data_IF_070961401745
#
_entry.id   IF_070961401745
#
_cell.length_a   1.000
_cell.length_b   1.000
_cell.length_c   1.000
_cell.angle_alpha   90.00
_cell.angle_beta   90.00
_cell.angle_gamma   90.00
#
_symmetry.space_group_name_H-M   'P 1'
#
loop_
_entity.id
_entity.type
_entity.pdbx_description
1 polymer ?
#
# COMPACT_ATOMS: atom_id res chain seq x y z
N UNK A 1 -14.34 -4.51 -3.83
CA UNK A 1 -14.90 -4.15 -3.13
C UNK A 1 -14.50 -3.00 -1.89
N UNK A 2 -16.10 -1.45 -1.92
CA UNK A 2 -15.48 -0.67 -0.71
C UNK A 2 -15.72 -1.46 1.05
N UNK A 3 -16.75 -2.22 0.72
CA UNK A 3 -16.93 -3.47 2.01
C UNK A 3 -15.65 -4.19 1.86
N UNK A 4 -14.80 -4.61 1.31
CA UNK A 4 -13.44 -5.26 1.44
C UNK A 4 -12.59 -4.50 1.58
N UNK A 5 -12.35 -3.19 1.62
CA UNK A 5 -11.87 -2.02 1.94
C UNK A 5 -11.87 -1.93 3.59
N UNK A 6 -12.72 -1.58 4.29
CA UNK A 6 -13.33 -2.14 5.68
C UNK A 6 -12.10 -2.99 6.60
N UNK A 7 -12.89 -4.17 5.98
CA UNK A 7 -12.58 -5.44 6.15
C UNK A 7 -10.86 -5.38 6.60
N UNK A 8 -10.05 -5.09 5.12
CA UNK A 8 -8.08 -5.32 5.15
C UNK A 8 -8.18 -3.79 5.89
N UNK A 9 -8.81 -2.79 6.59
CA UNK A 9 -8.51 -1.87 7.70
C UNK A 9 -8.57 -2.25 9.39
N UNK A 10 -9.55 -2.97 9.22
CA UNK A 10 -10.00 -3.98 10.54
C UNK A 10 -8.62 -4.86 10.92
N UNK A 11 -8.48 -5.93 9.88
CA UNK A 11 -7.75 -6.98 9.79
C UNK A 11 -6.25 -6.44 10.06
N UNK A 12 -5.52 -5.09 9.41
CA UNK A 12 -3.85 -4.67 9.63
C UNK A 12 -4.39 -3.85 10.81
N UNK A 13 -5.17 -3.19 11.35
CA UNK A 13 -5.19 -2.61 12.81
C UNK A 13 -5.24 -3.89 13.41
N UNK A 14 -5.93 -4.86 13.88
CA UNK A 14 -6.19 -5.71 14.49
C UNK A 14 -4.19 -6.80 14.23
N UNK A 15 -3.90 -7.17 13.45
CA UNK A 15 -2.06 -7.69 13.19
C UNK A 15 -1.65 -6.74 13.92
N UNK A 16 -1.74 -4.95 13.85
CA UNK A 16 -0.60 -4.36 14.42
C UNK A 16 -0.99 -4.39 16.18
N UNK A 17 -2.32 -4.35 16.24
CA UNK A 17 -2.55 -4.62 18.08
C UNK A 17 -1.51 -6.23 18.44
N UNK A 18 -2.40 -7.09 18.03
CA UNK A 18 -1.43 -8.16 18.04
C UNK A 18 -0.09 -8.31 18.37
N UNK A 19 0.53 -7.44 17.36
CA UNK A 19 2.24 -8.02 17.47
C UNK A 19 2.97 -6.71 18.18
N UNK A 20 1.83 -5.81 18.73
CA UNK A 20 2.36 -4.91 20.20
C UNK A 20 2.11 -5.77 21.37
N UNK A 21 1.03 -6.41 21.30
CA UNK A 21 0.78 -7.57 22.48
C UNK A 21 1.83 -8.36 22.71
N UNK A 22 2.33 -9.32 21.34
CA UNK A 22 3.07 -10.43 21.64
C UNK A 22 4.71 -9.72 22.19
N UNK A 23 5.03 -8.71 21.32
CA UNK A 23 6.12 -7.53 21.97
C UNK A 23 6.43 -7.42 23.34
N UNK A 24 4.96 -7.10 24.11
CA UNK A 24 5.03 -6.31 25.60
C UNK A 24 4.78 -7.87 26.65
N UNK A 25 4.69 -8.68 25.62
CA UNK A 25 4.94 -10.08 26.84
C UNK A 25 6.68 -10.19 26.48
N UNK A 26 6.98 -10.33 25.71
CA UNK A 26 8.63 -10.68 25.68
C UNK A 26 9.26 -10.23 26.71
N UNK A 27 10.06 -11.08 27.71
CA UNK A 27 11.23 -10.69 28.83
C UNK A 27 11.77 -9.43 28.57
N UNK A 28 12.28 -8.89 27.57
CA UNK A 28 12.98 -8.04 27.49
C UNK A 28 12.63 -7.32 25.95
N UNK A 29 11.17 -6.64 26.30
CA UNK A 29 10.46 -5.92 25.02
C UNK A 29 11.59 -4.74 24.16
N UNK A 30 11.34 -4.37 23.09
CA UNK A 30 12.28 -3.70 21.90
C UNK A 30 11.30 -2.49 22.06
N UNK A 31 11.33 -1.37 22.80
CA UNK A 31 11.12 -0.11 23.14
C UNK A 31 11.10 0.72 21.98
N UNK A 32 11.98 0.34 21.20
CA UNK A 32 12.23 0.96 19.65
C UNK A 32 10.78 0.70 18.74
N UNK A 33 10.55 -0.62 18.19
CA UNK A 33 9.64 -1.79 17.75
C UNK A 33 8.19 -1.28 18.19
N UNK A 34 8.14 -1.33 19.62
CA UNK A 34 6.60 -0.87 19.88
C UNK A 34 6.54 0.61 19.42
N UNK A 35 7.40 1.25 20.13
CA UNK A 35 7.10 3.23 19.00
C UNK A 35 6.78 2.82 17.94
N UNK A 36 7.54 2.69 16.88
CA UNK A 36 7.32 2.05 15.35
C UNK A 36 5.97 1.56 15.13
N UNK A 37 5.28 0.74 15.75
CA UNK A 37 4.32 -0.10 15.84
C UNK A 37 3.28 0.77 15.83
N UNK A 38 3.43 1.41 17.24
CA UNK A 38 2.63 2.51 17.51
C UNK A 38 2.17 3.35 16.79
N UNK A 39 3.13 3.88 15.95
CA UNK A 39 3.16 5.43 15.23
C UNK A 39 2.35 4.81 13.52
N UNK A 40 1.90 3.70 13.70
CA UNK A 40 1.97 2.97 12.12
C UNK A 40 0.37 3.31 12.44
N UNK A 41 -0.31 3.78 11.04
CA UNK A 41 -1.89 3.92 10.91
C UNK A 41 -2.16 3.18 9.24
N UNK A 42 -3.64 3.47 9.52
CA UNK A 42 -4.10 2.82 7.86
C UNK A 42 -5.36 3.82 7.63
N UNK A 43 -5.60 4.27 5.89
CA UNK A 43 -6.24 5.08 6.09
C UNK A 43 -7.21 4.57 4.90
N UNK A 44 -8.40 4.54 4.54
CA UNK A 44 -9.06 3.85 3.51
C UNK A 44 -9.48 5.19 2.68
N UNK A 45 -9.23 5.46 1.07
CA UNK A 45 -9.48 6.20 0.29
C UNK A 45 -10.91 5.82 -0.82
N UNK A 46 -11.37 5.90 -1.01
CA UNK A 46 -12.81 5.45 -1.29
C UNK A 46 -13.25 6.43 -2.34
N UNK A 47 -14.07 6.30 -3.64
CA UNK A 47 -14.74 7.12 -4.36
C UNK A 47 -16.97 7.38 -3.55
N UNK A 48 -17.07 8.57 -3.46
CA UNK A 48 -18.21 8.51 -3.30
C UNK A 48 -19.56 7.84 -4.13
N UNK A 49 -20.25 7.15 -3.64
CA UNK A 49 -21.62 6.62 -4.59
C UNK A 49 -22.61 7.83 -4.44
N UNK A 50 -22.33 8.99 -4.18
CA UNK A 50 -23.57 9.93 -4.40
C UNK A 50 -24.64 10.31 -3.26
N UNK A 51 -25.65 10.40 -3.50
CA UNK A 51 -26.74 11.06 -2.58
C UNK A 51 -26.89 10.06 -1.49
N UNK A 52 -27.42 8.65 -2.20
CA UNK A 52 -27.68 7.73 -1.08
C UNK A 52 -26.55 6.95 -0.55
N UNK A 53 -25.33 7.41 -0.58
CA UNK A 53 -23.98 6.67 0.13
C UNK A 53 -23.91 6.14 1.66
N UNK A 54 -23.71 4.97 1.77
CA UNK A 54 -23.90 4.43 3.24
C UNK A 54 -23.11 4.89 4.18
N UNK A 55 -23.62 5.09 5.42
CA UNK A 55 -23.05 6.06 6.41
C UNK A 55 -21.45 5.38 6.35
N UNK A 56 -21.14 4.01 6.47
CA UNK A 56 -19.75 3.53 6.67
C UNK A 56 -18.65 4.73 5.62
N UNK A 57 -19.58 4.63 4.55
CA UNK A 57 -18.62 5.15 3.22
C UNK A 57 -17.82 6.40 3.67
N UNK A 58 -19.36 7.61 4.12
CA UNK A 58 -18.98 8.89 4.20
C UNK A 58 -18.16 8.77 5.33
N UNK A 59 -17.88 7.88 6.60
CA UNK A 59 -16.89 8.29 7.56
C UNK A 59 -15.61 7.72 7.13
N UNK A 60 -15.24 6.93 6.47
CA UNK A 60 -14.41 6.76 5.93
C UNK A 60 -13.65 8.03 5.03
N UNK A 61 -14.19 8.96 4.31
CA UNK A 61 -13.84 9.98 3.60
C UNK A 61 -13.56 10.57 4.34
N UNK A 62 -14.39 10.98 5.51
CA UNK A 62 -14.28 12.02 6.47
C UNK A 62 -12.89 11.46 7.25
N UNK A 63 -12.59 10.35 7.60
CA UNK A 63 -12.02 9.89 8.29
C UNK A 63 -10.23 10.16 8.03
N UNK A 64 -10.15 9.97 6.33
CA UNK A 64 -9.04 9.91 5.36
C UNK A 64 -9.10 11.48 4.85
N UNK A 65 -9.87 12.30 5.18
CA UNK A 65 -9.62 13.66 4.70
C UNK A 65 -9.18 14.60 5.87
N UNK A 66 -9.83 14.33 7.33
CA UNK A 66 -9.45 14.51 8.36
C UNK A 66 -7.76 14.22 8.56
N UNK A 67 -7.51 12.97 8.32
CA UNK A 67 -6.18 13.05 8.50
C UNK A 67 -5.19 13.48 7.15
N UNK A 68 -5.63 13.89 6.21
CA UNK A 68 -4.82 14.51 5.27
C UNK A 68 -4.12 12.78 4.33
N UNK A 69 -4.60 12.10 3.92
CA UNK A 69 -4.16 10.44 4.28
C UNK A 69 -3.30 10.58 3.17
N UNK A 70 -3.78 11.00 1.70
CA UNK A 70 -3.28 10.90 0.68
C UNK A 70 -1.60 11.76 0.47
N UNK A 71 -1.79 13.16 1.03
CA UNK A 71 -0.40 13.79 1.01
C UNK A 71 0.78 13.11 2.26
N UNK A 72 -0.20 12.55 3.34
CA UNK A 72 0.88 12.29 4.59
C UNK A 72 1.59 10.84 3.98
N UNK A 73 0.71 10.10 3.26
CA UNK A 73 1.09 8.34 3.02
C UNK A 73 2.35 8.95 1.85
N UNK A 74 2.61 10.17 1.22
CA UNK A 74 3.32 10.07 0.15
C UNK A 74 5.09 10.68 1.05
N UNK A 75 4.59 11.36 2.37
CA UNK A 75 5.30 11.64 3.18
C UNK A 75 6.13 10.50 4.27
N UNK A 76 7.92 10.82 4.35
CA UNK A 76 8.60 10.17 5.36
C UNK A 76 7.82 9.80 6.55
N UNK A 77 8.15 8.47 7.23
CA UNK A 77 8.14 8.91 8.61
C UNK A 77 8.83 9.51 9.46
N UNK A 78 8.30 10.19 10.38
CA UNK A 78 9.32 10.82 11.31
C UNK A 78 8.58 10.45 12.86
N UNK A 79 9.42 9.38 13.65
CA UNK A 79 9.19 8.93 14.58
C UNK A 79 9.47 9.49 15.91
N UNK A 80 9.85 11.14 15.28
CA UNK A 80 10.56 11.41 16.60
C UNK A 80 9.80 12.54 16.83
N UNK A 81 9.27 13.58 15.83
CA UNK A 81 8.54 14.43 16.14
C UNK A 81 6.52 14.25 16.00
N UNK A 82 6.40 14.32 17.41
CA UNK A 82 5.01 14.30 17.70
C UNK A 82 3.72 15.05 17.17
N UNK A 83 4.39 15.81 16.79
CA UNK A 83 3.45 17.14 15.87
C UNK A 83 3.20 16.81 14.55
N UNK A 84 3.59 15.69 13.63
CA UNK A 84 3.81 15.09 12.70
C UNK A 84 3.05 13.85 12.93
N UNK A 85 1.87 14.13 13.55
CA UNK A 85 1.17 12.80 14.12
C UNK A 85 0.21 11.77 12.62
N UNK A 86 0.06 12.90 12.03
CA UNK A 86 -0.28 12.37 10.78
C UNK A 86 1.16 11.84 9.85
N UNK A 87 1.91 11.86 9.94
CA UNK A 87 2.88 11.37 9.09
C UNK A 87 3.28 9.84 9.00
N UNK A 88 2.30 8.85 9.61
CA UNK A 88 2.08 7.57 9.95
C UNK A 88 1.56 6.74 9.58
N UNK A 89 0.88 7.36 8.00
CA UNK A 89 0.20 6.56 7.76
C UNK A 89 0.67 5.42 6.78
N UNK A 90 1.04 4.41 6.65
CA UNK A 90 1.79 3.25 6.39
C UNK A 90 0.81 2.63 5.43
N UNK A 91 -0.14 2.32 5.72
CA UNK A 91 -1.31 1.42 4.78
C UNK A 91 -2.34 2.50 4.54
N UNK A 92 -2.36 2.76 3.00
CA UNK A 92 -3.37 3.83 2.28
C UNK A 92 -4.37 2.21 1.53
N UNK A 93 -5.35 1.99 2.06
CA UNK A 93 -6.12 0.94 1.10
C UNK A 93 -7.38 1.73 0.44
N UNK A 94 -6.99 0.89 -1.10
CA UNK A 94 -8.06 2.36 -1.88
C UNK A 94 -8.83 1.19 -2.86
N UNK A 95 -9.92 1.71 -3.82
CA UNK A 95 -11.01 0.43 -4.30
C UNK A 95 -11.12 1.93 -5.42
N UNK A 96 -10.66 1.15 -6.58
CA UNK A 96 -10.19 1.79 -8.30
C UNK A 96 -10.12 3.55 -8.18
N UNK A 97 -9.34 3.55 -7.11
CA UNK A 97 -9.06 5.19 -6.65
C UNK A 97 -7.66 5.05 -6.84
N UNK A 98 -6.77 6.23 -6.87
CA UNK A 98 -5.07 6.21 -7.21
C UNK A 98 -4.36 5.65 -8.19
N UNK A 99 -4.84 4.77 -9.72
CA UNK A 99 -4.08 4.03 -9.83
C UNK A 99 -3.53 4.92 -10.94
N UNK A 100 -4.41 5.95 -10.92
CA UNK A 100 -3.33 7.30 -12.52
C UNK A 100 -3.79 8.96 -11.40
N UNK A 101 -2.73 9.34 -11.61
CA UNK A 101 -2.75 10.87 -11.44
C UNK A 101 -1.93 11.02 -9.45
N UNK A 102 -1.33 10.29 -9.33
CA UNK A 102 -1.24 9.68 -7.41
C UNK A 102 -0.02 9.56 -7.76
N UNK A 103 1.36 10.27 -7.24
CA UNK A 103 2.72 10.40 -6.96
C UNK A 103 3.09 9.65 -5.43
N UNK A 104 3.08 8.30 -5.50
CA UNK A 104 4.19 8.41 -3.83
C UNK A 104 5.35 7.83 -3.85
N UNK A 105 6.16 8.11 -4.45
CA UNK A 105 7.78 7.40 -4.55
C UNK A 105 8.48 7.09 -3.20
N UNK A 106 7.62 7.12 -2.49
CA UNK A 106 7.89 6.28 -1.06
C UNK A 106 7.38 4.72 -0.81
N UNK A 107 6.16 4.87 -1.64
CA UNK A 107 5.57 3.36 -1.63
C UNK A 107 6.44 2.31 -1.96
N UNK A 108 6.45 1.84 -1.07
CA UNK A 108 7.95 0.27 -1.02
C UNK A 108 6.83 -0.97 -1.65
N UNK A 109 5.57 -1.22 -1.31
CA UNK A 109 4.83 -2.53 -1.67
C UNK A 109 3.37 -2.01 -2.09
N UNK A 110 2.95 -3.15 -3.05
CA UNK A 110 1.69 -2.87 -3.66
C UNK A 110 1.12 -4.47 -3.51
N UNK A 111 0.04 -4.04 -2.71
CA UNK A 111 -0.95 -5.49 -2.30
C UNK A 111 -2.09 -5.35 -3.53
N UNK A 112 -2.46 -6.41 -4.71
CA UNK A 112 -3.21 -6.47 -5.35
C UNK A 112 -4.49 -7.06 -5.23
N UNK A 113 -5.36 -7.69 -4.77
CA UNK A 113 -6.93 -8.24 -4.13
C UNK A 113 -7.67 -8.00 -5.50
N UNK A 114 -6.93 -7.55 -6.60
CA UNK A 114 -8.70 -7.03 -7.43
C UNK A 114 -7.79 -7.65 -9.20
N UNK A 115 -8.39 -7.99 -9.93
CA UNK A 115 -8.60 -8.01 -11.29
C UNK A 115 -8.01 -6.32 -11.87
N UNK A 116 -6.95 -6.37 -12.28
CA UNK A 116 -6.64 -5.11 -13.45
C UNK A 116 -6.26 -5.63 -14.73
N UNK A 117 -6.83 -4.55 -15.34
CA UNK A 117 -6.94 -4.63 -17.07
C UNK A 117 -4.73 -4.58 -16.92
N UNK A 118 -4.57 -4.93 -18.23
CA UNK A 118 -3.04 -4.59 -18.35
C UNK A 118 -2.55 -3.42 -17.73
N UNK A 119 -2.91 -2.63 -18.85
CA UNK A 119 -2.30 -1.23 -18.89
C UNK A 119 -2.34 -0.64 -17.22
N UNK A 120 -3.59 -1.16 -16.97
CA UNK A 120 -3.65 -0.49 -15.31
C UNK A 120 -2.58 -1.28 -14.08
N UNK A 121 -2.04 -2.51 -14.48
CA UNK A 121 -1.19 -3.47 -14.04
C UNK A 121 0.27 -2.51 -14.02
N UNK A 122 0.75 -2.54 -15.36
CA UNK A 122 1.47 -1.45 -15.68
C UNK A 122 2.16 -0.55 -14.83
N UNK A 123 0.66 0.48 -14.95
CA UNK A 123 0.57 1.53 -14.05
C UNK A 123 0.87 1.78 -12.70
N UNK A 124 0.19 0.43 -12.33
CA UNK A 124 0.46 0.11 -10.80
C UNK A 124 2.13 -0.49 -10.30
N UNK A 125 2.60 -1.27 -11.05
CA UNK A 125 4.17 -1.67 -10.97
C UNK A 125 4.97 -0.44 -11.58
N UNK A 126 4.99 0.27 -12.31
CA UNK A 126 5.66 1.44 -11.96
C UNK A 126 5.64 2.51 -11.31
N UNK A 127 4.64 2.60 -10.53
CA UNK A 127 4.37 3.42 -9.29
C UNK A 127 5.17 2.83 -7.96
N UNK A 128 5.34 1.74 -7.97
CA UNK A 128 6.19 0.75 -6.88
C UNK A 128 7.23 1.00 -7.12
N UNK A 129 8.34 0.96 -8.74
CA UNK A 129 9.49 1.23 -8.97
C UNK A 129 10.29 2.16 -8.65
N UNK A 130 9.44 3.85 -8.22
CA UNK A 130 10.31 4.67 -8.20
C UNK A 130 11.19 4.81 -7.74
N UNK A 131 12.20 5.63 -7.50
CA UNK A 131 13.36 6.09 -7.11
C UNK A 131 12.73 6.46 -5.71
N UNK A 132 13.29 6.31 -4.93
CA UNK A 132 12.92 6.92 -3.40
C UNK A 132 14.93 6.87 -2.30
N UNK A 133 14.79 7.88 -1.56
CA UNK A 133 15.67 7.85 -0.64
C UNK A 133 16.08 6.54 -0.31
N UNK A 134 16.62 5.49 -0.04
CA UNK A 134 16.92 4.66 1.13
C UNK A 134 15.43 3.30 0.79
N UNK A 135 14.70 3.58 -0.81
CA UNK A 135 14.41 2.18 -0.92
C UNK A 135 14.95 1.58 -2.55
N UNK A 136 15.49 0.46 -3.03
CA UNK A 136 16.32 -0.41 -3.56
C UNK A 136 15.11 -0.66 -4.61
N UNK A 137 14.16 -0.98 -4.23
CA UNK A 137 13.09 -1.60 -4.91
C UNK A 137 11.95 -1.45 -4.89
N UNK A 138 10.64 -1.72 -5.26
CA UNK A 138 9.04 -1.94 -5.23
C UNK A 138 8.75 -3.72 -5.07
N UNK A 139 7.58 -3.73 -4.28
CA UNK A 139 7.39 -4.84 -4.45
C UNK A 139 5.95 -4.74 -4.41
N UNK A 140 5.50 -6.01 -5.04
CA UNK A 140 4.07 -6.29 -5.34
C UNK A 140 3.99 -7.85 -5.55
N UNK A 141 2.69 -8.10 -4.19
CA UNK A 141 2.02 -9.10 -3.84
C UNK A 141 0.91 -8.84 -4.57
N UNK A 142 0.62 -10.30 -4.89
CA UNK A 142 -0.29 -10.88 -5.83
C UNK A 142 -1.19 -11.87 -5.66
N UNK A 143 -2.46 -11.62 -4.63
CA UNK A 143 -3.68 -12.36 -4.36
C UNK A 143 -4.65 -13.19 -5.53
N UNK A 144 -4.16 -12.42 -6.64
CA UNK A 144 -5.12 -13.10 -7.96
C UNK A 144 -4.46 -13.74 -8.72
N UNK A 145 -2.80 -13.59 -9.00
CA UNK A 145 -2.31 -14.90 -9.85
C UNK A 145 -2.26 -13.69 -11.36
N UNK A 146 -2.23 -12.72 -11.72
CA UNK A 146 -1.93 -11.57 -12.43
C UNK A 146 -0.16 -12.29 -12.83
N UNK A 147 0.40 -12.26 -12.48
CA UNK A 147 1.82 -12.84 -12.85
C UNK A 147 1.92 -12.74 -14.10
N UNK A 148 1.02 -14.34 -14.63
CA UNK A 148 0.90 -15.02 -16.23
C UNK A 148 0.59 -13.64 -16.66
N UNK A 149 -0.65 -13.08 -16.44
CA UNK A 149 -1.00 -11.88 -17.55
C UNK A 149 -0.03 -11.09 -18.02
N UNK A 150 0.90 -10.60 -16.21
CA UNK A 150 2.11 -9.50 -16.48
C UNK A 150 3.02 -9.89 -17.45
N UNK A 151 3.52 -11.09 -17.67
CA UNK A 151 4.48 -11.74 -18.57
C UNK A 151 4.11 -11.57 -20.15
N UNK A 152 2.64 -11.96 -20.45
CA UNK A 152 2.13 -11.36 -21.35
C UNK A 152 1.60 -10.07 -22.10
N UNK A 153 1.25 -9.25 -21.01
CA UNK A 153 1.31 -7.52 -21.56
C UNK A 153 3.07 -7.27 -21.11
N UNK A 154 3.97 -7.43 -20.04
CA UNK A 154 5.24 -6.92 -21.01
C UNK A 154 5.64 -7.20 -22.24
N UNK A 155 5.25 -8.42 -22.84
CA UNK A 155 5.79 -9.01 -23.72
C UNK A 155 5.40 -8.17 -25.21
N UNK A 156 3.74 -7.52 -24.85
CA UNK A 156 3.30 -6.89 -26.22
C UNK A 156 3.57 -5.43 -25.80
N UNK A 157 4.56 -5.05 -24.56
CA UNK A 157 4.28 -3.94 -24.65
C UNK A 157 6.09 -3.49 -24.77
N UNK A 158 6.73 -4.36 -24.81
CA UNK A 158 8.42 -4.74 -24.96
C UNK A 158 9.14 -3.97 -26.07
N UNK A 159 8.45 -3.26 -27.02
CA UNK A 159 8.61 -2.24 -27.67
C UNK A 159 9.13 -0.84 -27.57
N UNK A 160 8.53 -0.56 -26.61
CA UNK A 160 9.04 0.75 -25.44
C UNK A 160 10.39 0.41 -25.10
N UNK A 161 11.32 1.37 -25.04
CA UNK A 161 12.80 1.13 -24.18
C UNK A 161 12.18 1.74 -22.87
N UNK A 162 11.30 2.25 -22.24
CA UNK A 162 11.03 2.81 -20.84
C UNK A 162 10.58 1.28 -20.31
N UNK A 163 9.47 -0.04 -21.01
CA UNK A 163 9.41 -0.93 -20.45
C UNK A 163 10.20 -2.31 -20.84
N UNK A 164 11.91 -1.82 -21.17
CA UNK A 164 12.35 -2.63 -21.23
C UNK A 164 13.33 -3.26 -19.95
N UNK A 165 13.63 -1.94 -19.00
CA UNK A 165 13.99 -1.50 -18.24
C UNK A 165 13.63 -2.20 -16.95
N UNK A 166 11.86 -1.89 -16.81
CA UNK A 166 11.07 -2.77 -16.28
C UNK A 166 11.57 -4.03 -15.88
N UNK A 167 11.37 -4.78 -17.42
CA UNK A 167 11.33 -6.18 -17.58
C UNK A 167 12.14 -6.58 -16.96
N UNK A 168 13.82 -6.03 -16.95
CA UNK A 168 14.95 -6.66 -16.75
C UNK A 168 15.12 -6.72 -15.38
N UNK A 169 14.39 -5.65 -14.72
CA UNK A 169 14.75 -5.27 -13.23
C UNK A 169 13.72 -6.29 -12.77
N UNK A 170 12.53 -6.79 -12.61
CA UNK A 170 11.76 -7.89 -12.41
C UNK A 170 11.99 -9.10 -12.41
N UNK A 171 12.17 -9.22 -10.33
CA UNK A 171 12.70 -10.64 -10.19
C UNK A 171 11.31 -11.61 -9.24
N UNK A 172 11.20 -12.80 -9.75
CA UNK A 172 9.77 -13.16 -9.23
C UNK A 172 10.71 -14.51 -7.57
N UNK A 173 10.52 -13.80 -6.67
CA UNK A 173 10.82 -14.02 -5.15
C UNK A 173 9.68 -15.09 -5.01
N UNK A 174 8.74 -15.36 -5.69
CA UNK A 174 7.94 -16.52 -4.94
C UNK A 174 8.61 -17.73 -4.43
N UNK A 175 9.63 -18.49 -4.93
CA UNK A 175 10.35 -18.89 -4.41
C UNK A 175 10.89 -19.09 -2.81
N UNK A 176 11.85 -18.20 -2.51
CA UNK A 176 11.75 -16.91 -1.48
C UNK A 176 11.21 -16.72 0.15
N UNK A 177 10.13 -16.83 -0.03
CA UNK A 177 8.98 -16.82 0.60
C UNK A 177 8.50 -18.10 1.62
N UNK A 178 9.42 -17.96 3.05
CA UNK A 178 8.82 -19.13 3.57
C UNK A 178 7.48 -19.61 3.64
N UNK A 179 7.27 -21.22 3.49
CA UNK A 179 5.71 -21.21 3.44
C UNK A 179 5.20 -21.54 4.99
#
# INVERSE_FOLDING_TARGET
>A
SKLASVRYQTGIRAAIAERIEEENLLPTPDADLLRKLRFLKTAVVISSDGTNEAAFITQLRKEAARMNAVDNFCKRFDFDDPDKVNTGIAFLIVCDMLITGFDAPVEQVMYIDKKLREHSLLQAIARTNRVARGKSRGYIVDYIGLANHLTDALSLYAASDELQELHDGMQNITSELPV
#
